data_IF_049108450937
#
_entry.id   IF_049108450937
#
_cell.length_a   1.000
_cell.length_b   1.000
_cell.length_c   1.000
_cell.angle_alpha   90.00
_cell.angle_beta   90.00
_cell.angle_gamma   90.00
#
_symmetry.space_group_name_H-M   'P 1'
#
loop_
_entity.id
_entity.type
_entity.pdbx_description
1 polymer ?
#
# COMPACT_ATOMS: atom_id res chain seq x y z
N UNK A 1 1.67 -31.49 12.64
CA UNK A 1 1.64 -30.63 11.13
C UNK A 1 1.18 -29.15 11.43
N UNK A 2 2.18 -28.39 11.17
CA UNK A 2 1.45 -26.85 11.68
C UNK A 2 0.77 -26.50 10.09
N UNK A 3 -0.19 -25.33 10.09
CA UNK A 3 -0.69 -24.82 8.86
C UNK A 3 -0.17 -23.21 9.24
N UNK A 4 0.11 -22.81 8.21
CA UNK A 4 1.09 -21.35 7.89
C UNK A 4 -0.28 -20.59 6.76
N UNK A 5 -0.66 -19.29 7.45
CA UNK A 5 -1.82 -18.60 7.28
C UNK A 5 -0.91 -17.42 6.76
N UNK A 6 -0.57 -17.31 5.20
CA UNK A 6 0.15 -15.98 5.04
C UNK A 6 -1.20 -15.21 4.10
N UNK A 7 -1.70 -14.17 4.80
CA UNK A 7 -2.30 -13.38 4.67
C UNK A 7 -2.10 -12.78 3.31
N UNK A 8 -0.78 -12.34 3.22
CA UNK A 8 -0.26 -11.05 2.16
C UNK A 8 -0.93 -10.08 2.18
N UNK A 9 -1.74 -8.89 3.09
CA UNK A 9 -2.21 -8.09 3.21
C UNK A 9 -1.45 -6.90 3.89
N UNK A 10 -1.00 -6.18 3.25
CA UNK A 10 -0.20 -5.08 3.39
C UNK A 10 -1.43 -3.59 5.07
N UNK A 11 -0.65 -3.93 6.10
CA UNK A 11 -1.14 -3.04 6.88
C UNK A 11 -0.77 -2.09 7.17
N UNK A 12 -1.32 -0.65 6.96
CA UNK A 12 -0.26 0.82 6.69
C UNK A 12 -0.73 1.58 8.43
N UNK A 13 -0.46 1.84 8.69
CA UNK A 13 -0.98 2.87 9.83
C UNK A 13 -1.01 3.81 9.94
N UNK A 14 -2.23 4.40 10.66
CA UNK A 14 -3.17 5.55 10.32
C UNK A 14 -2.55 6.81 10.14
N UNK A 15 -1.44 7.13 10.78
CA UNK A 15 -0.34 8.01 10.09
C UNK A 15 0.59 7.70 8.79
N UNK A 16 0.28 6.83 8.27
CA UNK A 16 0.75 6.62 6.89
C UNK A 16 0.14 7.33 5.93
N UNK A 17 1.57 8.00 5.02
CA UNK A 17 1.52 9.30 4.23
C UNK A 17 1.84 9.02 2.75
N UNK A 18 1.32 9.89 1.90
CA UNK A 18 1.59 9.49 0.65
C UNK A 18 1.65 10.80 -0.37
N UNK A 19 2.84 11.13 -0.94
CA UNK A 19 3.62 12.04 -1.53
C UNK A 19 3.27 11.88 -3.04
N UNK A 20 3.09 12.80 -4.16
CA UNK A 20 3.08 12.94 -5.14
C UNK A 20 3.87 13.74 -5.45
N UNK A 21 5.47 13.55 -6.13
CA UNK A 21 6.64 13.62 -5.83
C UNK A 21 7.03 14.03 -7.90
N UNK A 22 6.65 15.36 -7.93
CA UNK A 22 7.01 15.69 -9.23
C UNK A 22 9.02 15.69 -9.60
N UNK A 23 9.34 15.17 -10.56
CA UNK A 23 10.68 14.61 -11.22
C UNK A 23 11.08 15.90 -11.60
N UNK A 24 11.52 17.21 -11.24
CA UNK A 24 11.63 18.35 -11.78
C UNK A 24 10.39 18.85 -12.62
N UNK A 25 11.34 20.11 -13.27
CA UNK A 25 10.57 21.19 -14.00
C UNK A 25 10.31 19.91 -15.69
N UNK A 26 9.69 19.90 -16.16
CA UNK A 26 9.33 19.18 -17.57
C UNK A 26 9.66 17.46 -17.22
N UNK A 27 9.67 16.73 -15.91
CA UNK A 27 9.29 15.57 -15.52
C UNK A 27 11.10 15.01 -15.78
N UNK A 28 12.21 16.01 -16.36
CA UNK A 28 13.14 15.61 -16.30
C UNK A 28 14.28 14.73 -15.32
N UNK A 29 13.73 14.42 -14.41
CA UNK A 29 14.60 13.54 -13.65
C UNK A 29 13.50 12.25 -13.35
N UNK A 30 12.49 11.84 -14.48
CA UNK A 30 11.93 10.44 -14.39
C UNK A 30 12.83 9.41 -14.04
N UNK A 31 13.75 9.62 -15.24
CA UNK A 31 14.61 8.30 -15.72
C UNK A 31 15.77 8.11 -14.40
N UNK A 32 16.13 9.39 -14.31
CA UNK A 32 16.95 9.13 -13.30
C UNK A 32 16.29 8.17 -11.70
N UNK A 33 15.20 8.45 -10.98
CA UNK A 33 14.27 8.04 -10.09
C UNK A 33 14.60 6.46 -10.12
N UNK A 34 13.86 6.10 -11.15
CA UNK A 34 13.97 4.75 -11.21
C UNK A 34 15.22 4.16 -11.41
N UNK A 35 16.17 4.75 -12.42
CA UNK A 35 17.64 4.13 -12.12
C UNK A 35 18.67 3.80 -11.39
N UNK A 36 18.23 5.04 -10.28
CA UNK A 36 18.57 5.28 -8.58
C UNK A 36 18.29 4.28 -7.94
N UNK A 37 16.94 4.09 -7.91
CA UNK A 37 15.89 3.24 -6.73
C UNK A 37 15.63 4.72 -5.84
N UNK A 38 15.87 5.65 -5.95
CA UNK A 38 15.51 6.97 -4.99
C UNK A 38 14.81 8.30 -5.83
N UNK A 39 14.66 9.03 -4.25
CA UNK A 39 13.92 10.45 -4.91
C UNK A 39 14.64 11.34 -4.65
N UNK A 40 14.12 12.62 -5.02
CA UNK A 40 14.99 13.94 -5.12
C UNK A 40 14.46 15.27 -5.47
N UNK A 41 14.38 16.20 -4.41
CA UNK A 41 14.38 17.65 -5.64
C UNK A 41 15.37 18.11 -5.97
N UNK A 42 15.23 18.72 -6.73
CA UNK A 42 16.16 19.62 -7.93
C UNK A 42 17.37 20.85 -6.85
N UNK A 43 18.02 20.16 -6.10
CA UNK A 43 18.78 20.53 -5.09
C UNK A 43 20.77 20.64 -5.38
N UNK A 44 20.86 20.90 -6.64
CA UNK A 44 21.86 20.02 -6.98
C UNK A 44 23.13 21.32 -6.10
N UNK A 45 24.43 20.38 -5.34
CA UNK A 45 25.19 20.82 -4.61
C UNK A 45 24.83 20.96 -3.23
N UNK A 46 23.85 21.21 -2.63
CA UNK A 46 23.44 20.49 -1.28
C UNK A 46 23.78 19.61 -0.65
N UNK A 47 24.89 19.20 0.89
CA UNK A 47 24.36 18.81 1.59
C UNK A 47 23.72 18.86 2.70
N UNK A 48 23.39 18.35 3.80
CA UNK A 48 22.49 18.00 5.09
C UNK A 48 23.46 17.15 6.07
N UNK A 49 23.76 18.18 7.38
CA UNK A 49 24.26 17.35 8.22
C UNK A 49 23.22 16.99 9.12
N UNK A 50 21.84 17.20 9.18
CA UNK A 50 21.04 16.88 9.61
C UNK A 50 19.69 16.63 9.15
N UNK A 51 18.08 16.40 9.24
CA UNK A 51 17.30 17.04 8.98
C UNK A 51 16.84 18.14 8.57
N UNK A 52 16.63 18.55 7.46
CA UNK A 52 16.57 20.14 7.47
C UNK A 52 15.36 20.98 8.21
N UNK A 53 15.70 21.87 8.78
CA UNK A 53 14.42 22.60 9.42
C UNK A 53 13.83 23.99 8.36
N UNK A 54 12.58 24.32 8.66
CA UNK A 54 11.84 25.46 8.42
C UNK A 54 12.43 27.52 8.43
N UNK A 55 12.68 27.01 9.71
CA UNK A 55 13.25 28.01 10.14
C UNK A 55 14.56 28.23 10.02
N UNK A 56 15.82 27.52 9.50
CA UNK A 56 17.11 27.59 9.31
C UNK A 56 16.84 28.15 8.26
N UNK A 57 17.94 29.77 8.62
CA UNK A 57 18.18 30.95 7.71
C UNK A 57 19.41 29.74 6.61
N UNK A 58 20.56 28.88 6.97
CA UNK A 58 21.50 27.83 6.65
C UNK A 58 20.80 27.20 5.32
N UNK A 59 19.66 26.91 5.85
CA UNK A 59 18.68 25.93 4.43
C UNK A 59 18.20 26.84 3.52
N UNK A 60 17.27 28.00 3.90
CA UNK A 60 17.24 29.16 2.79
C UNK A 60 18.55 29.55 1.95
N UNK A 61 19.73 29.69 2.32
CA UNK A 61 20.87 29.78 1.93
C UNK A 61 21.36 28.66 0.93
N UNK A 62 21.12 27.76 1.43
CA UNK A 62 21.59 26.41 0.16
C UNK A 62 20.84 26.50 -0.79
N UNK A 63 19.51 26.29 -0.71
CA UNK A 63 18.38 26.56 -1.58
C UNK A 63 18.75 27.70 -2.57
N UNK A 64 18.84 28.85 -2.09
CA UNK A 64 19.45 29.72 -3.31
C UNK A 64 20.47 29.60 -4.16
N UNK A 65 21.65 28.97 -3.51
CA UNK A 65 22.81 27.99 -3.58
C UNK A 65 22.61 27.02 -4.83
N UNK A 66 21.32 26.07 -4.48
CA UNK A 66 21.47 25.01 -5.67
C UNK A 66 20.46 25.62 -6.77
N UNK A 67 19.69 26.81 -6.66
CA UNK A 67 19.00 27.35 -7.84
C UNK A 67 19.84 27.84 -8.46
N UNK A 68 20.83 28.80 -8.05
CA UNK A 68 22.14 29.46 -8.79
C UNK A 68 22.71 28.17 -9.58
N UNK A 69 23.29 27.28 -8.96
CA UNK A 69 23.90 26.03 -10.11
C UNK A 69 23.18 25.76 -11.00
N UNK A 70 21.69 25.23 -10.54
CA UNK A 70 20.71 24.79 -11.25
C UNK A 70 20.45 26.04 -13.06
N UNK A 71 20.50 27.13 -12.61
CA UNK A 71 20.48 28.22 -13.69
C UNK A 71 21.64 28.43 -14.39
N UNK A 72 23.11 27.97 -13.82
CA UNK A 72 24.24 27.81 -14.72
C UNK A 72 24.00 26.93 -14.99
N UNK A 73 24.31 25.85 -15.05
CA UNK A 73 23.98 24.64 -15.90
C UNK A 73 23.22 24.43 -17.12
N UNK A 74 21.91 25.47 -16.49
CA UNK A 74 20.93 25.08 -17.82
C UNK A 74 21.55 26.21 -18.78
N UNK A 75 22.13 27.71 -18.47
CA UNK A 75 23.07 28.34 -19.20
C UNK A 75 23.91 27.76 -20.32
N UNK A 76 24.48 26.34 -20.29
CA UNK A 76 25.52 26.29 -20.74
C UNK A 76 26.93 26.01 -20.25
N UNK A 77 26.89 26.39 -18.91
CA UNK A 77 28.19 25.94 -17.63
C UNK A 77 29.58 26.85 -17.71
N UNK A 78 28.78 28.22 -18.79
CA UNK A 78 29.96 29.89 -19.04
C UNK A 78 31.51 29.45 -17.23
N UNK A 79 32.41 29.52 -17.75
CA UNK A 79 33.07 29.11 -16.69
C UNK A 79 33.19 30.51 -15.87
N UNK A 80 33.12 31.97 -16.22
CA UNK A 80 32.84 33.25 -16.35
C UNK A 80 31.60 33.59 -15.19
N UNK A 81 30.92 32.58 -15.09
CA UNK A 81 29.42 32.40 -14.50
C UNK A 81 29.64 31.83 -13.45
N UNK A 82 30.89 31.02 -12.98
CA UNK A 82 30.46 29.49 -11.84
C UNK A 82 30.48 30.22 -10.71
N UNK A 83 28.90 29.50 -10.23
CA UNK A 83 28.63 30.16 -9.49
C UNK A 83 29.10 29.67 -8.14
N UNK A 84 29.50 30.53 -6.87
CA UNK A 84 30.10 30.10 -5.27
C UNK A 84 29.39 28.66 -5.01
N UNK A 85 30.08 27.59 -4.25
CA UNK A 85 29.33 26.88 -3.32
C UNK A 85 29.50 26.76 -2.02
N UNK A 86 29.41 28.63 -1.36
CA UNK A 86 29.59 28.91 -0.61
C UNK A 86 27.74 29.17 -0.43
N UNK A 87 27.29 28.78 0.94
CA UNK A 87 26.04 29.03 0.97
C UNK A 87 26.12 30.52 1.48
N UNK A 88 27.10 30.96 2.23
CA UNK A 88 26.50 32.27 3.00
C UNK A 88 27.07 33.76 2.07
N UNK A 89 27.12 33.32 0.79
CA UNK A 89 27.42 33.91 -0.62
C UNK A 89 26.07 34.55 -0.86
N UNK A 90 25.17 33.69 -0.61
CA UNK A 90 23.99 33.47 -1.03
C UNK A 90 22.29 34.05 0.23
N UNK A 91 23.67 34.93 1.22
CA UNK A 91 22.55 35.40 2.67
C UNK A 91 22.00 36.66 1.82
N UNK A 92 20.45 36.83 2.46
CA UNK A 92 19.96 38.09 2.06
C UNK A 92 19.66 38.67 3.32
N UNK A 93 20.34 40.23 3.37
CA UNK A 93 20.34 40.99 4.07
C UNK A 93 18.60 41.89 4.23
N UNK A 94 17.99 41.73 3.26
CA UNK A 94 16.75 42.37 3.12
C UNK A 94 15.74 41.41 3.14
N UNK A 95 15.14 41.86 4.16
CA UNK A 95 13.52 40.59 4.99
C UNK A 95 12.11 40.59 3.58
N UNK A 96 12.58 41.55 2.22
CA UNK A 96 11.96 42.06 1.60
C UNK A 96 11.74 41.03 0.50
N UNK A 97 12.78 40.14 -0.05
CA UNK A 97 13.11 38.79 -0.83
C UNK A 97 12.39 37.41 -0.31
N UNK A 98 11.01 37.37 -1.47
CA UNK A 98 10.53 35.99 -1.01
C UNK A 98 11.26 34.92 -0.76
N UNK A 99 11.03 34.43 0.15
CA UNK A 99 11.70 33.24 0.76
C UNK A 99 11.89 32.10 -0.33
N UNK A 100 12.91 31.16 -0.27
CA UNK A 100 13.08 30.18 -1.60
C UNK A 100 11.94 29.38 -2.14
N UNK A 101 11.74 29.46 -3.01
CA UNK A 101 10.65 28.16 -3.53
C UNK A 101 11.01 26.65 -2.76
N UNK A 102 10.83 25.74 -2.76
CA UNK A 102 10.87 24.40 -1.86
C UNK A 102 11.36 24.11 -0.46
N UNK A 103 11.17 25.49 0.53
CA UNK A 103 11.27 25.11 1.91
C UNK A 103 10.80 23.89 2.79
N UNK A 104 8.84 24.09 2.33
CA UNK A 104 8.25 23.31 2.87
C UNK A 104 8.34 21.35 1.91
N UNK A 105 8.45 21.94 0.73
CA UNK A 105 8.76 20.60 0.01
C UNK A 105 10.03 19.63 0.27
N UNK A 106 11.43 20.07 0.66
CA UNK A 106 12.25 20.15 1.32
C UNK A 106 12.18 19.39 2.35
N UNK A 107 10.99 19.97 3.79
CA UNK A 107 10.69 19.13 4.86
C UNK A 107 9.55 18.36 4.66
N UNK A 108 9.41 18.34 3.92
CA UNK A 108 8.21 17.32 3.17
C UNK A 108 9.03 15.63 3.07
N UNK A 109 10.07 16.42 2.35
CA UNK A 109 10.82 14.86 1.62
C UNK A 109 11.79 14.72 2.76
N UNK A 110 12.67 15.80 3.30
CA UNK A 110 13.65 14.62 4.23
C UNK A 110 13.55 14.71 5.41
N UNK A 111 12.14 15.70 5.70
CA UNK A 111 12.36 15.26 7.42
C UNK A 111 10.69 14.69 7.82
N UNK A 112 9.65 15.05 7.23
CA UNK A 112 8.57 14.66 7.81
C UNK A 112 8.23 13.29 6.65
N UNK A 113 8.38 12.81 5.69
CA UNK A 113 8.49 11.48 5.22
C UNK A 113 9.02 10.13 5.97
N UNK A 114 8.89 9.12 5.77
CA UNK A 114 9.00 8.05 7.71
C UNK A 114 9.28 7.01 6.56
N UNK A 115 9.90 5.94 6.60
CA UNK A 115 9.89 4.68 6.41
C UNK A 115 8.88 3.94 6.10
N UNK A 116 8.78 3.42 5.08
CA UNK A 116 7.22 3.00 4.51
C UNK A 116 6.44 3.89 3.95
N UNK A 117 6.44 5.01 4.38
CA UNK A 117 5.31 5.93 3.56
C UNK A 117 5.46 5.63 2.16
N UNK A 118 4.63 6.03 1.19
CA UNK A 118 4.55 6.37 0.04
C UNK A 118 4.82 6.97 -1.11
N UNK A 119 5.49 6.99 -1.72
CA UNK A 119 5.71 8.60 -3.11
C UNK A 119 5.27 7.77 -4.59
N UNK A 120 4.59 8.66 -5.37
CA UNK A 120 4.05 8.29 -6.56
C UNK A 120 4.56 9.23 -7.54
N UNK A 121 5.43 9.27 -8.16
CA UNK A 121 6.05 9.77 -9.31
C UNK A 121 5.49 9.54 -10.82
N UNK A 122 4.62 10.38 -11.40
CA UNK A 122 3.53 10.80 -12.53
C UNK A 122 5.13 11.00 -13.31
N UNK A 123 4.92 10.17 -14.59
CA UNK A 123 5.37 10.47 -15.97
C UNK A 123 4.72 11.63 -16.59
N UNK A 124 5.64 12.27 -17.84
CA UNK A 124 5.25 13.58 -18.39
C UNK A 124 3.84 12.99 -19.79
N UNK A 125 3.10 13.77 -19.43
CA UNK A 125 1.72 13.66 -20.52
C UNK A 125 0.62 12.45 -19.72
N UNK A 126 -0.16 12.32 -19.75
CA UNK A 126 -1.56 11.50 -19.77
C UNK A 126 -1.21 9.94 -20.10
N UNK A 127 -0.02 9.38 -21.09
CA UNK A 127 -0.36 7.79 -21.21
C UNK A 127 0.79 7.72 -20.61
N UNK A 128 1.71 8.64 -19.79
CA UNK A 128 2.75 7.85 -18.93
C UNK A 128 2.32 7.23 -17.61
N UNK A 129 3.72 6.07 -17.47
CA UNK A 129 3.45 5.59 -16.24
C UNK A 129 3.49 6.34 -15.21
N UNK A 130 3.29 6.12 -13.97
CA UNK A 130 3.58 6.34 -13.06
C UNK A 130 4.11 5.47 -11.68
N UNK A 131 4.85 6.05 -10.98
CA UNK A 131 5.84 4.89 -10.19
C UNK A 131 5.29 4.98 -9.41
N UNK A 132 5.46 3.90 -7.93
CA UNK A 132 4.56 3.95 -6.94
C UNK A 132 6.11 3.35 -6.12
N UNK A 133 6.71 4.09 -5.27
CA UNK A 133 7.67 3.64 -3.98
C UNK A 133 6.98 3.88 -2.88
N UNK A 134 7.90 2.91 -2.16
CA UNK A 134 7.74 2.76 -0.75
C UNK A 134 9.02 3.22 -0.25
N UNK A 135 9.21 4.10 0.71
CA UNK A 135 10.29 5.15 1.52
C UNK A 135 11.09 4.13 2.45
N UNK A 136 12.75 3.63 2.16
CA UNK A 136 13.13 2.63 2.60
C UNK A 136 13.34 2.91 4.05
N UNK A 137 13.76 3.75 4.28
CA UNK A 137 14.55 4.19 5.56
C UNK A 137 13.85 6.13 5.78
N UNK A 138 14.10 5.88 7.32
CA UNK A 138 14.22 7.52 7.88
C UNK A 138 15.24 8.05 6.91
N UNK A 139 15.54 9.43 7.30
CA UNK A 139 16.36 10.58 6.51
C UNK A 139 17.52 10.26 6.76
N UNK A 140 18.74 10.23 5.80
CA UNK A 140 20.28 9.74 6.15
C UNK A 140 20.91 11.09 5.05
N UNK A 141 21.40 11.88 5.53
CA UNK A 141 21.79 13.27 5.72
C UNK A 141 23.55 12.54 4.43
N UNK A 142 23.90 11.68 4.60
CA UNK A 142 24.88 11.13 4.30
C UNK A 142 24.52 10.39 2.51
N UNK A 143 23.37 9.58 2.38
CA UNK A 143 22.81 9.56 1.28
C UNK A 143 22.49 10.38 0.29
N UNK A 144 23.23 10.41 -0.73
CA UNK A 144 23.24 11.50 -1.92
C UNK A 144 23.55 10.58 -3.25
N UNK A 145 22.65 11.10 -4.50
CA UNK A 145 23.02 10.96 -5.59
C UNK A 145 23.20 11.75 -6.58
N UNK A 146 23.97 11.26 -7.60
CA UNK A 146 23.88 12.17 -8.92
C UNK A 146 23.61 12.09 -10.24
N UNK A 147 23.11 13.33 -10.81
CA UNK A 147 22.34 12.83 -11.54
C UNK A 147 23.43 13.12 -13.20
N UNK A 148 22.90 12.66 -14.33
CA UNK A 148 23.65 13.24 -15.61
C UNK A 148 23.55 14.77 -15.60
N UNK A 149 22.83 15.43 -15.12
CA UNK A 149 22.31 16.97 -15.45
C UNK A 149 23.22 18.08 -14.70
N UNK A 150 23.90 16.91 -13.71
CA UNK A 150 24.86 17.63 -12.80
C UNK A 150 25.92 16.51 -12.30
N UNK A 151 26.86 16.33 -13.28
CA UNK A 151 27.70 15.26 -13.07
C UNK A 151 28.94 15.34 -12.14
N UNK A 152 29.16 16.70 -11.73
CA UNK A 152 29.97 17.43 -10.48
C UNK A 152 29.19 17.75 -9.69
N UNK A 153 28.41 17.65 -9.10
CA UNK A 153 27.42 18.01 -7.96
C UNK A 153 26.71 17.01 -7.16
N UNK A 154 26.58 16.47 -6.04
CA UNK A 154 25.56 15.59 -5.87
C UNK A 154 24.22 15.96 -5.23
N UNK A 155 23.06 15.56 -4.94
CA UNK A 155 21.77 15.60 -4.64
C UNK A 155 21.61 14.86 -3.32
N UNK A 156 21.01 15.24 -2.75
CA UNK A 156 20.40 14.76 -1.47
C UNK A 156 18.93 13.74 -1.95
N UNK A 157 18.96 12.96 -1.43
CA UNK A 157 17.68 11.77 -2.14
C UNK A 157 17.26 11.12 -0.86
N UNK A 158 16.30 10.16 -1.19
CA UNK A 158 15.57 9.18 -0.49
C UNK A 158 15.15 8.04 -0.68
N UNK A 159 16.11 6.90 -0.37
CA UNK A 159 16.01 5.68 -0.83
C UNK A 159 14.69 4.98 -1.09
N UNK A 160 14.03 4.67 -2.23
CA UNK A 160 12.93 3.90 -2.42
C UNK A 160 12.71 2.61 -2.66
N UNK A 161 12.09 1.86 -2.34
CA UNK A 161 11.89 0.41 -3.15
C UNK A 161 10.54 0.88 -4.36
N UNK A 162 10.80 0.02 -5.41
CA UNK A 162 9.82 0.70 -6.80
C UNK A 162 8.57 -0.82 -6.56
N UNK A 163 7.70 -0.60 -6.31
CA UNK A 163 6.18 -1.18 -6.57
C UNK A 163 6.19 -1.92 -7.79
N UNK A 164 6.20 -3.21 -8.08
CA UNK A 164 5.80 -3.43 -9.56
C UNK A 164 4.13 -3.13 -10.26
N UNK A 165 4.08 -2.23 -9.79
CA UNK A 165 2.38 -1.22 -10.41
C UNK A 165 2.80 -0.72 -12.04
N UNK A 166 2.17 -0.95 -12.85
CA UNK A 166 2.15 -0.47 -13.68
C UNK A 166 0.91 0.23 -14.65
N UNK A 167 0.94 1.38 -13.70
CA UNK A 167 -0.13 2.16 -14.03
C UNK A 167 -0.28 3.92 -15.25
N UNK A 168 -0.80 3.80 -15.82
CA UNK A 168 -0.79 5.16 -16.65
C UNK A 168 -2.00 5.98 -15.98
N UNK A 169 -0.76 7.34 -16.32
CA UNK A 169 -1.98 8.29 -15.20
C UNK A 169 -3.11 8.53 -15.58
N UNK A 170 -3.54 8.15 -16.76
CA UNK A 170 -5.12 8.18 -16.97
C UNK A 170 -5.86 7.22 -16.38
N UNK A 171 -5.56 6.30 -15.44
CA UNK A 171 -6.10 5.03 -15.46
C UNK A 171 -6.83 5.77 -13.13
N UNK A 172 -6.37 6.75 -13.15
CA UNK A 172 -6.40 7.49 -11.84
C UNK A 172 -7.82 7.87 -12.32
N UNK A 173 -8.19 8.52 -10.90
CA UNK A 173 -9.87 9.33 -10.79
C UNK A 173 -9.57 10.92 -11.52
N UNK A 174 -9.96 11.81 -11.71
CA UNK A 174 -9.65 13.00 -12.18
C UNK A 174 -9.25 14.32 -11.02
N UNK A 175 -9.40 13.90 -9.94
CA UNK A 175 -9.02 14.88 -8.52
C UNK A 175 -7.52 14.27 -8.26
N UNK A 176 -6.97 13.06 -7.99
CA UNK A 176 -5.76 12.37 -8.57
C UNK A 176 -4.50 12.77 -9.86
N UNK A 177 -5.28 12.69 -10.92
CA UNK A 177 -4.72 13.39 -12.20
C UNK A 177 -4.74 15.06 -12.51
N UNK A 178 -5.34 15.75 -11.32
CA UNK A 178 -4.90 17.43 -11.31
C UNK A 178 -4.03 17.17 -10.07
N UNK A 179 -3.87 16.60 -9.24
CA UNK A 179 -2.59 16.67 -8.57
C UNK A 179 -1.46 16.11 -9.11
N UNK A 180 -1.42 15.30 -9.70
CA UNK A 180 -0.18 14.51 -10.42
C UNK A 180 0.54 15.82 -11.61
N UNK A 181 -0.46 16.45 -12.37
CA UNK A 181 -0.50 17.98 -13.03
C UNK A 181 -0.03 19.29 -12.54
N UNK A 182 -0.18 19.14 -11.26
CA UNK A 182 0.46 20.37 -10.23
C UNK A 182 1.75 20.52 -10.71
N UNK A 183 2.17 21.98 -10.49
CA UNK A 183 3.39 22.58 -10.58
C UNK A 183 4.39 22.66 -9.31
N UNK A 184 3.98 22.25 -7.89
CA UNK A 184 4.37 22.18 -6.95
C UNK A 184 5.37 20.61 -6.74
N UNK A 185 6.57 20.91 -6.43
CA UNK A 185 7.49 19.47 -6.34
C UNK A 185 6.94 18.08 -5.49
N UNK A 186 6.28 18.71 -4.30
CA UNK A 186 5.94 17.36 -3.67
C UNK A 186 4.58 17.49 -3.39
N UNK A 187 3.57 17.27 -3.24
CA UNK A 187 2.06 17.46 -2.65
C UNK A 187 2.00 15.88 -1.81
N UNK A 188 1.46 16.21 -0.48
CA UNK A 188 0.99 15.36 0.26
C UNK A 188 -0.46 15.24 -0.02
N UNK A 189 -0.61 14.06 -0.20
CA UNK A 189 -2.64 13.24 -0.63
C UNK A 189 -3.31 13.36 0.99
N UNK A 190 -3.82 14.06 1.36
CA UNK A 190 -4.41 14.36 2.48
C UNK A 190 -6.20 13.57 2.38
N UNK A 191 -6.60 13.27 1.44
CA UNK A 191 -7.99 12.81 0.99
C UNK A 191 -8.05 11.55 1.28
N UNK A 192 -9.36 10.91 2.16
CA UNK A 192 -9.37 9.71 2.14
C UNK A 192 -9.60 8.74 1.15
N UNK A 193 -10.47 9.44 -0.08
CA UNK A 193 -10.79 8.42 -0.80
C UNK A 193 -9.57 8.39 -1.91
N UNK A 194 -8.79 9.71 -2.14
CA UNK A 194 -7.60 9.68 -3.52
C UNK A 194 -6.48 8.85 -2.22
N UNK A 195 -6.14 8.61 -1.27
CA UNK A 195 -5.32 7.75 -0.45
C UNK A 195 -6.03 6.13 -1.22
N UNK A 196 -6.77 6.27 -0.46
CA UNK A 196 -7.57 4.63 -0.74
C UNK A 196 -7.44 4.47 -2.29
N UNK A 197 -7.54 4.86 -3.15
CA UNK A 197 -7.09 3.91 -4.51
C UNK A 197 -5.88 4.24 -5.19
N UNK A 198 -5.25 5.07 -4.70
CA UNK A 198 -3.45 4.68 -4.17
C UNK A 198 -3.34 3.69 -3.68
N UNK A 199 -3.94 3.24 -2.22
CA UNK A 199 -3.49 1.79 -1.61
C UNK A 199 -4.06 0.74 -2.58
N UNK A 200 -5.12 0.75 -2.85
CA UNK A 200 -5.76 -0.68 -3.76
C UNK A 200 -4.80 -0.59 -5.00
N UNK A 201 -4.31 0.53 -5.59
CA UNK A 201 -3.29 0.03 -7.10
C UNK A 201 -1.98 -0.04 -6.25
N UNK A 202 -1.04 0.51 -5.10
CA UNK A 202 0.01 -0.16 -4.41
C UNK A 202 -0.09 -1.44 -4.36
N UNK A 203 -0.77 -2.02 -3.53
CA UNK A 203 -1.03 -3.38 -2.46
C UNK A 203 -1.92 -4.04 -2.92
N UNK A 204 -2.64 -3.51 -3.61
CA UNK A 204 -4.30 -4.56 -3.62
C UNK A 204 -4.77 -4.83 -2.69
N UNK A 205 -4.57 -5.68 -1.55
CA UNK A 205 -4.81 -6.25 -0.76
C UNK A 205 -4.48 -5.49 1.01
N UNK A 206 -5.36 -4.48 1.11
CA UNK A 206 -4.46 -3.96 2.21
C UNK A 206 -5.34 -3.46 3.61
N UNK A 207 -5.20 -2.97 4.79
CA UNK A 207 -5.68 -2.70 5.95
C UNK A 207 -5.16 -1.02 5.80
N UNK A 208 -6.02 0.01 6.21
CA UNK A 208 -5.90 1.23 6.61
C UNK A 208 -6.84 1.51 7.54
N UNK A 209 -6.42 1.86 8.46
CA UNK A 209 -7.77 2.49 9.72
C UNK A 209 -9.01 1.88 9.48
N UNK A 210 -10.36 2.13 9.63
CA UNK A 210 -11.68 0.93 9.98
C UNK A 210 -11.71 1.05 7.89
N UNK A 211 -10.97 0.74 7.17
CA UNK A 211 -10.92 0.06 6.08
C UNK A 211 -10.06 -0.63 5.83
N UNK A 212 -10.99 -1.91 4.68
CA UNK A 212 -9.95 -2.53 3.90
C UNK A 212 -9.99 -2.48 2.14
N UNK A 213 -8.97 -2.82 1.65
CA UNK A 213 -9.24 -2.73 -0.22
C UNK A 213 -9.00 -4.65 -0.03
N UNK A 214 -10.07 -5.21 0.44
CA UNK A 214 -9.84 -6.61 0.11
C UNK A 214 -10.38 -7.04 -1.66
N UNK A 215 -9.64 -7.53 -2.31
CA UNK A 215 -10.06 -8.13 -3.37
C UNK A 215 -9.66 -9.45 -3.81
N UNK A 216 -10.85 -9.74 -4.17
CA UNK A 216 -11.84 -11.31 -4.17
C UNK A 216 -11.40 -11.99 -5.68
N UNK A 217 -10.62 -12.16 -6.25
CA UNK A 217 -10.27 -12.23 -7.73
C UNK A 217 -10.79 -12.99 -8.18
N UNK A 218 -11.55 -13.05 -9.51
CA UNK A 218 -12.66 -13.89 -10.19
C UNK A 218 -11.91 -14.86 -11.58
N UNK A 219 -11.37 -15.77 -11.78
CA UNK A 219 -10.29 -15.89 -12.93
C UNK A 219 -11.00 -16.91 -13.61
N UNK A 220 -12.40 -17.55 -13.72
CA UNK A 220 -13.18 -17.97 -14.78
C UNK A 220 -13.98 -16.95 -15.79
N UNK A 221 -13.69 -17.07 -17.12
CA UNK A 221 -14.16 -16.26 -18.44
C UNK A 221 -15.80 -15.68 -18.49
N UNK A 222 -16.72 -16.82 -18.14
CA UNK A 222 -18.18 -16.85 -18.08
C UNK A 222 -18.40 -17.34 -16.72
N UNK A 223 -19.15 -16.39 -16.75
CA UNK A 223 -19.68 -16.30 -15.03
C UNK A 223 -20.95 -15.40 -15.02
N UNK A 224 -21.93 -16.08 -14.81
CA UNK A 224 -23.76 -15.39 -14.86
C UNK A 224 -23.78 -14.31 -13.41
N UNK A 225 -24.51 -14.31 -13.06
CA UNK A 225 -25.16 -13.06 -12.14
C UNK A 225 -25.27 -14.35 -10.93
N UNK A 226 -25.90 -15.72 -10.67
CA UNK A 226 -26.18 -16.65 -9.83
C UNK A 226 -25.02 -17.10 -9.19
N UNK A 227 -23.73 -17.50 -10.44
CA UNK A 227 -22.89 -17.53 -9.33
C UNK A 227 -21.65 -17.07 -9.03
N UNK A 228 -21.67 -15.59 -9.15
CA UNK A 228 -21.52 -13.79 -8.49
C UNK A 228 -22.72 -14.16 -7.26
N UNK A 229 -23.74 -14.93 -7.03
CA UNK A 229 -24.26 -14.75 -5.74
C UNK A 229 -23.39 -15.65 -4.60
N UNK A 230 -23.07 -16.55 -5.53
CA UNK A 230 -22.33 -17.78 -4.55
C UNK A 230 -21.19 -17.49 -3.84
N UNK A 231 -20.40 -16.79 -4.66
CA UNK A 231 -19.61 -16.10 -4.00
C UNK A 231 -19.62 -15.33 -2.87
N UNK A 232 -20.59 -14.19 -3.24
CA UNK A 232 -21.23 -13.05 -2.17
C UNK A 232 -21.55 -14.00 -1.30
N UNK A 233 -22.57 -14.76 -1.00
CA UNK A 233 -23.19 -15.76 0.27
C UNK A 233 -21.92 -16.18 0.97
N UNK A 234 -20.82 -16.63 0.59
CA UNK A 234 -19.56 -17.43 0.85
C UNK A 234 -19.15 -16.43 1.53
N UNK A 235 -18.45 -15.26 0.94
CA UNK A 235 -18.76 -13.69 1.97
C UNK A 235 -18.72 -13.43 2.88
N UNK A 236 -20.55 -13.34 2.77
CA UNK A 236 -21.33 -12.59 4.04
C UNK A 236 -21.45 -13.74 4.89
N UNK A 237 -20.74 -14.56 4.70
CA UNK A 237 -20.83 -16.43 5.66
C UNK A 237 -19.75 -15.99 6.65
N UNK A 238 -18.30 -16.08 6.29
CA UNK A 238 -17.07 -15.82 6.96
C UNK A 238 -17.25 -14.63 7.42
N UNK A 239 -18.17 -13.21 6.80
CA UNK A 239 -18.12 -12.05 7.83
C UNK A 239 -18.96 -12.21 8.53
N UNK A 240 -20.42 -12.89 8.47
CA UNK A 240 -20.97 -12.92 9.65
C UNK A 240 -20.80 -14.30 10.67
N UNK A 241 -19.63 -14.98 10.43
CA UNK A 241 -18.98 -15.71 11.30
C UNK A 241 -18.58 -14.98 12.35
N UNK A 242 -16.93 -14.24 10.78
CA UNK A 242 -16.19 -12.94 12.47
C UNK A 242 -17.63 -12.51 13.03
N UNK A 243 -18.52 -11.86 12.54
CA UNK A 243 -19.63 -11.09 13.74
C UNK A 243 -19.86 -11.84 14.81
N UNK A 244 -20.12 -13.18 14.73
CA UNK A 244 -20.80 -14.04 15.65
C UNK A 244 -20.05 -14.40 16.71
N UNK A 245 -18.45 -14.58 15.98
CA UNK A 245 -17.63 -14.72 17.38
C UNK A 245 -16.99 -13.52 17.64
N UNK A 246 -17.11 -12.40 17.14
CA UNK A 246 -16.80 -11.05 17.80
C UNK A 246 -17.85 -10.71 19.13
N UNK A 247 -19.36 -11.21 18.62
CA UNK A 247 -20.30 -11.53 19.84
C UNK A 247 -19.97 -12.63 21.00
N UNK A 248 -19.43 -13.78 21.43
CA UNK A 248 -19.36 -14.68 21.95
C UNK A 248 -20.48 -15.49 21.40
N UNK A 249 -21.06 -15.65 20.27
CA UNK A 249 -22.20 -15.91 19.96
C UNK A 249 -21.58 -17.21 18.51
N UNK A 250 -20.51 -17.79 18.46
CA UNK A 250 -19.95 -18.82 17.06
C UNK A 250 -20.48 -20.04 17.28
N UNK A 251 -20.60 -20.67 18.68
CA UNK A 251 -21.55 -21.58 18.79
C UNK A 251 -23.40 -21.70 17.95
N UNK A 252 -23.86 -20.67 18.37
CA UNK A 252 -25.17 -20.36 18.13
C UNK A 252 -25.41 -20.62 16.46
N UNK A 253 -24.17 -19.22 15.90
CA UNK A 253 -23.87 -19.28 14.73
C UNK A 253 -23.57 -20.21 13.85
N UNK A 254 -22.75 -21.83 14.69
CA UNK A 254 -22.63 -22.53 14.03
C UNK A 254 -23.85 -23.57 14.05
N UNK A 255 -24.34 -23.85 14.97
CA UNK A 255 -25.89 -24.43 15.51
C UNK A 255 -27.14 -24.57 14.01
N UNK A 256 -27.11 -23.18 13.53
CA UNK A 256 -28.10 -22.91 12.18
C UNK A 256 -28.05 -22.92 11.07
N UNK A 257 -28.71 -22.92 9.64
CA UNK A 257 -28.04 -22.98 8.59
C UNK A 257 -27.53 -22.45 7.86
N UNK A 258 -26.90 -22.90 6.82
CA UNK A 258 -25.92 -21.28 5.91
C UNK A 258 -26.46 -20.09 6.23
N UNK A 259 -27.64 -20.22 5.11
CA UNK A 259 -28.20 -19.15 4.85
C UNK A 259 -29.11 -18.19 6.14
N UNK A 260 -29.54 -19.20 7.18
CA UNK A 260 -30.39 -18.60 8.33
C UNK A 260 -28.99 -18.01 9.30
N UNK A 261 -27.69 -18.50 9.27
CA UNK A 261 -26.86 -17.96 9.83
C UNK A 261 -26.49 -16.25 9.15
N UNK A 262 -26.57 -16.61 7.89
CA UNK A 262 -26.06 -15.43 7.03
C UNK A 262 -27.36 -14.05 7.71
N UNK A 263 -28.29 -14.59 7.08
CA UNK A 263 -29.90 -13.46 7.66
C UNK A 263 -29.38 -12.72 8.86
N UNK A 264 -29.24 -13.61 10.29
CA UNK A 264 -29.23 -13.43 11.31
C UNK A 264 -28.08 -12.47 11.97
N UNK A 265 -26.85 -12.77 11.50
CA UNK A 265 -25.77 -12.04 12.03
C UNK A 265 -25.31 -10.93 10.63
N UNK A 266 -25.49 -11.06 9.68
CA UNK A 266 -24.92 -10.67 8.79
C UNK A 266 -25.53 -8.38 8.94
N UNK A 267 -24.27 -8.00 9.01
CA UNK A 267 -24.40 -6.25 9.36
C UNK A 267 -24.22 -5.70 7.85
N UNK A 268 -24.97 -4.62 7.65
CA UNK A 268 -24.38 -4.20 6.16
C UNK A 268 -23.56 -2.85 6.78
N UNK A 269 -23.34 -2.69 7.99
CA UNK A 269 -22.66 -1.35 8.67
C UNK A 269 -20.93 -2.04 8.38
N UNK A 270 -20.77 -2.98 8.64
CA UNK A 270 -19.69 -3.43 8.45
C UNK A 270 -19.07 -3.99 6.89
N UNK A 271 -19.63 -3.24 5.77
CA UNK A 271 -19.39 -3.51 4.69
C UNK A 271 -19.61 -1.93 4.13
N UNK A 272 -18.31 -1.58 3.07
CA UNK A 272 -18.34 -1.01 1.72
C UNK A 272 -18.96 -1.06 0.62
N UNK A 273 -18.88 -0.27 -0.52
CA UNK A 273 -19.91 -0.48 -1.58
C UNK A 273 -18.75 -1.46 -2.51
N UNK A 274 -19.60 -2.26 -2.90
CA UNK A 274 -19.57 -3.72 -3.97
C UNK A 274 -18.82 -3.27 -4.94
N UNK A 275 -17.51 -3.73 -5.52
CA UNK A 275 -17.04 -3.22 -7.06
C UNK A 275 -17.35 -4.47 -7.72
N UNK A 276 -17.80 -4.51 -8.88
CA UNK A 276 -17.90 -5.93 -9.58
C UNK A 276 -17.24 -5.08 -10.81
N UNK A 277 -16.20 -5.88 -11.54
CA UNK A 277 -15.79 -5.76 -12.47
C UNK A 277 -15.54 -7.55 -13.95
N UNK A 278 -16.70 -7.32 -14.28
CA UNK A 278 -17.08 -8.77 -14.96
C UNK A 278 -16.20 -9.02 -16.17
N UNK A 279 -15.46 -8.85 -16.29
CA UNK A 279 -14.35 -9.92 -17.34
C UNK A 279 -13.44 -10.51 -16.95
N UNK A 280 -12.74 -11.27 -18.24
CA UNK A 280 -11.59 -11.99 -17.69
C UNK A 280 -10.25 -11.27 -17.60
N UNK A 281 -9.38 -11.42 -16.69
CA UNK A 281 -9.12 -11.79 -15.52
C UNK A 281 -10.34 -10.77 -14.64
N UNK A 282 -11.18 -10.84 -13.86
CA UNK A 282 -11.99 -9.89 -12.94
C UNK A 282 -11.66 -9.76 -11.32
N UNK A 283 -13.21 -8.87 -11.17
CA UNK A 283 -12.32 -8.90 -9.84
C UNK A 283 -14.46 -8.77 -9.37
N UNK A 284 -13.52 -8.88 -8.09
CA UNK A 284 -15.19 -9.05 -7.33
C UNK A 284 -14.14 -8.17 -6.02
N UNK A 285 -14.73 -6.93 -5.51
CA UNK A 285 -14.09 -5.89 -4.29
C UNK A 285 -15.14 -6.04 -3.56
N UNK A 286 -14.86 -6.59 -1.92
CA UNK A 286 -15.69 -5.95 -1.31
C UNK A 286 -15.37 -5.49 0.47
N UNK A 287 -14.93 -3.97 -0.01
CA UNK A 287 -14.01 -3.41 1.03
C UNK A 287 -15.16 -3.68 2.38
N UNK A 288 -14.20 -4.34 3.63
CA UNK A 288 -14.80 -4.17 4.92
C UNK A 288 -14.25 -3.54 5.69
N UNK A 289 -14.89 -2.75 6.43
CA UNK A 289 -14.68 -1.08 7.78
C UNK A 289 -13.76 -2.20 8.44
N UNK A 290 -13.68 -2.93 8.83
CA UNK A 290 -12.82 -3.79 9.91
C UNK A 290 -11.43 -4.84 8.82
N UNK A 291 -10.24 -4.38 9.71
CA UNK A 291 -9.27 -5.02 9.11
C UNK A 291 -8.96 -6.21 9.46
N UNK A 292 -9.38 -6.90 10.98
CA UNK A 292 -9.19 -7.89 11.20
C UNK A 292 -10.30 -8.58 10.39
N UNK A 293 -11.54 -8.11 10.44
CA UNK A 293 -12.88 -8.96 9.53
C UNK A 293 -12.49 -9.17 8.39
N UNK A 294 -11.70 -8.13 7.44
CA UNK A 294 -11.17 -8.47 6.09
C UNK A 294 -9.87 -9.58 6.23
N UNK A 295 -8.87 -9.59 7.17
CA UNK A 295 -8.27 -10.37 7.12
C UNK A 295 -8.57 -11.54 7.19
N UNK A 296 -9.92 -11.76 7.91
CA UNK A 296 -10.25 -13.48 8.75
C UNK A 296 -10.97 -14.01 7.66
N UNK A 297 -12.17 -12.85 6.67
CA UNK A 297 -12.73 -13.31 5.83
C UNK A 297 -11.60 -13.92 4.66
N UNK A 298 -10.64 -13.31 3.69
CA UNK A 298 -9.28 -13.68 3.19
C UNK A 298 -9.32 -15.15 3.53
N UNK A 299 -8.43 -14.93 4.70
CA UNK A 299 -7.77 -16.53 5.28
C UNK A 299 -8.76 -17.39 5.44
N UNK A 300 -10.32 -17.62 5.44
CA UNK A 300 -11.30 -18.80 6.09
C UNK A 300 -11.33 -18.85 4.22
N UNK A 301 -11.60 -17.91 3.68
CA UNK A 301 -11.61 -18.41 2.20
C UNK A 301 -10.65 -19.46 1.83
N UNK A 302 -9.20 -18.72 1.95
CA UNK A 302 -8.52 -19.64 1.63
C UNK A 302 -7.96 -21.15 2.21
N UNK A 303 -8.25 -21.42 3.29
CA UNK A 303 -8.39 -22.39 4.57
C UNK A 303 -9.48 -23.27 3.56
N UNK A 304 -11.14 -23.06 3.61
CA UNK A 304 -11.67 -23.53 2.85
C UNK A 304 -11.30 -24.45 1.10
N UNK A 305 -10.46 -23.34 0.42
CA UNK A 305 -10.08 -24.49 -0.67
C UNK A 305 -8.95 -25.16 -0.64
N UNK A 306 -8.30 -25.03 0.45
CA UNK A 306 -7.03 -25.24 0.75
C UNK A 306 -6.79 -26.96 1.11
N UNK A 307 -7.81 -27.79 1.12
CA UNK A 307 -8.26 -29.53 1.44
C UNK A 307 -7.53 -29.79 2.96
N UNK A 308 -7.43 -28.29 3.88
CA UNK A 308 -7.21 -28.56 5.40
C UNK A 308 -8.33 -28.72 5.83
N UNK A 309 -8.04 -29.29 6.78
CA UNK A 309 -9.24 -30.07 7.54
C UNK A 309 -9.27 -29.39 8.88
N UNK A 310 -10.59 -29.25 9.79
CA UNK A 310 -10.57 -28.03 11.09
C UNK A 310 -10.22 -28.23 11.76
N UNK A 311 -9.63 -29.56 12.13
CA UNK A 311 -8.52 -29.92 13.06
C UNK A 311 -7.20 -29.90 13.21
N UNK A 312 -6.61 -29.76 11.67
CA UNK A 312 -5.38 -29.22 11.61
C UNK A 312 -5.31 -27.66 11.82
N UNK A 313 -6.15 -26.96 11.09
CA UNK A 313 -6.52 -25.49 11.02
C UNK A 313 -6.52 -24.20 12.44
N UNK A 314 -6.91 -25.61 13.90
CA UNK A 314 -6.91 -25.18 14.94
C UNK A 314 -5.67 -25.01 15.25
N UNK A 315 -4.27 -25.49 14.39
CA UNK A 315 -3.05 -25.10 14.77
C UNK A 315 -2.45 -24.35 13.76
N UNK A 316 -3.43 -23.38 13.33
CA UNK A 316 -2.60 -22.82 12.25
C UNK A 316 -1.86 -21.33 13.10
N UNK A 317 -0.66 -21.34 12.12
CA UNK A 317 -0.14 -19.88 12.61
C UNK A 317 -0.11 -18.69 11.70
N UNK A 318 -0.17 -17.68 11.80
CA UNK A 318 -0.47 -16.55 10.80
C UNK A 318 1.27 -16.21 10.80
N UNK A 319 1.55 -15.91 9.26
CA UNK A 319 3.02 -15.59 8.81
C UNK A 319 2.92 -14.78 7.94
N UNK A 320 2.56 -13.35 7.84
CA UNK A 320 2.14 -12.22 6.91
C UNK A 320 3.09 -11.55 6.42
N UNK A 321 3.88 -12.30 5.29
CA UNK A 321 4.80 -11.58 4.23
C UNK A 321 4.83 -10.21 3.65
N UNK A 322 3.76 -9.91 3.91
CA UNK A 322 3.33 -8.27 3.71
C UNK A 322 3.70 -7.44 4.27
N UNK A 323 4.11 -7.84 5.40
CA UNK A 323 4.35 -6.65 7.29
C UNK A 323 6.40 -7.49 7.15
N UNK A 324 6.57 -6.36 7.71
CA UNK A 324 8.27 -6.27 8.05
C UNK A 324 7.99 -7.06 9.68
N UNK A 325 6.97 -6.27 10.24
CA UNK A 325 7.09 -6.93 11.77
C UNK A 325 5.83 -7.86 11.58
N UNK A 326 5.45 -8.78 12.73
CA UNK A 326 4.12 -8.96 13.33
C UNK A 326 3.39 -8.06 13.99
N UNK A 327 2.16 -7.95 13.43
CA UNK A 327 1.37 -6.91 13.97
C UNK A 327 0.40 -7.59 14.68
N UNK A 328 -0.59 -6.57 16.06
CA UNK A 328 -1.35 -6.70 16.61
C UNK A 328 -2.33 -7.71 15.42
N UNK A 329 -2.81 -7.06 14.20
CA UNK A 329 -4.11 -7.53 13.65
C UNK A 329 -3.39 -8.95 12.86
N UNK A 330 -2.27 -9.06 13.47
CA UNK A 330 -1.70 -10.47 12.66
C UNK A 330 -1.91 -11.48 14.18
N UNK A 331 -1.89 -11.14 14.98
CA UNK A 331 -2.38 -12.42 16.62
C UNK A 331 -3.36 -12.42 16.50
N UNK A 332 -3.91 -11.05 16.48
CA UNK A 332 -6.02 -11.40 16.24
C UNK A 332 -6.38 -12.09 15.64
N UNK A 333 -5.98 -11.90 14.48
CA UNK A 333 -6.39 -13.11 13.13
C UNK A 333 -6.07 -14.22 13.51
N UNK A 334 -4.87 -14.73 13.97
CA UNK A 334 -4.36 -16.47 14.11
C UNK A 334 -5.39 -16.40 15.47
N UNK A 335 -5.63 -15.93 16.56
CA UNK A 335 -6.96 -16.37 17.78
C UNK A 335 -7.85 -16.49 17.14
N UNK A 336 -8.37 -16.04 15.89
CA UNK A 336 -9.70 -15.89 15.82
C UNK A 336 -9.94 -17.00 14.95
N UNK A 337 -8.83 -17.18 14.16
CA UNK A 337 -9.10 -18.58 12.91
C UNK A 337 -8.89 -19.85 13.85
N UNK A 338 -7.87 -19.70 15.14
CA UNK A 338 -7.97 -21.02 15.99
C UNK A 338 -9.35 -21.43 16.55
N UNK A 339 -9.63 -20.32 17.41
CA UNK A 339 -11.19 -20.10 17.73
C UNK A 339 -12.15 -20.95 17.22
N UNK A 340 -12.49 -20.68 15.39
CA UNK A 340 -13.20 -20.95 15.06
C UNK A 340 -13.28 -22.00 14.43
N UNK A 341 -11.75 -22.73 13.89
CA UNK A 341 -11.60 -23.86 13.65
C UNK A 341 -11.23 -25.28 14.45
N UNK A 342 -11.09 -24.52 16.04
CA UNK A 342 -11.73 -25.60 17.21
C UNK A 342 -13.19 -25.77 17.31
N UNK A 343 -14.06 -24.87 17.17
CA UNK A 343 -15.20 -25.32 16.72
C UNK A 343 -15.84 -26.09 15.63
N UNK A 344 -15.08 -25.67 14.89
CA UNK A 344 -15.68 -26.69 13.42
C UNK A 344 -15.51 -27.83 13.68
N UNK A 345 -14.02 -28.21 14.32
CA UNK A 345 -13.45 -29.97 14.32
C UNK A 345 -14.61 -30.47 15.39
N UNK A 346 -15.42 -29.49 16.47
CA UNK A 346 -16.17 -30.74 17.49
C UNK A 346 -17.57 -30.82 16.29
N UNK A 347 -18.03 -30.07 15.49
CA UNK A 347 -19.23 -30.32 14.70
C UNK A 347 -19.17 -30.50 13.03
N UNK A 348 -18.31 -30.99 12.60
CA UNK A 348 -18.19 -31.71 11.57
C UNK A 348 -18.37 -30.84 9.73
N UNK A 349 -18.72 -29.96 10.57
CA UNK A 349 -19.54 -28.69 9.68
C UNK A 349 -18.80 -28.03 8.24
N UNK A 350 -17.29 -28.13 9.15
CA UNK A 350 -16.20 -27.79 7.86
C UNK A 350 -16.18 -28.37 6.49
N UNK A 351 -16.25 -30.12 6.71
CA UNK A 351 -15.66 -30.84 5.86
C UNK A 351 -16.82 -31.37 4.92
N UNK A 352 -18.00 -31.02 5.75
CA UNK A 352 -19.41 -31.24 5.15
C UNK A 352 -20.44 -30.24 4.80
N UNK A 353 -19.79 -29.34 4.71
CA UNK A 353 -20.48 -27.88 4.36
C UNK A 353 -19.70 -26.68 3.48
N UNK A 354 -18.77 -26.65 4.70
CA UNK A 354 -18.29 -25.35 3.97
C UNK A 354 -17.20 -25.51 2.97
N UNK A 355 -16.43 -26.38 3.01
CA UNK A 355 -15.24 -27.06 2.35
C UNK A 355 -16.21 -27.28 0.76
N UNK A 356 -17.24 -28.33 0.61
CA UNK A 356 -17.64 -28.51 -0.54
C UNK A 356 -18.72 -27.57 -1.44
N UNK A 357 -19.13 -26.33 -0.90
CA UNK A 357 -19.74 -25.18 -1.27
C UNK A 357 -18.45 -24.48 -1.60
N UNK A 358 -17.49 -24.12 -1.12
CA UNK A 358 -16.33 -22.95 -1.50
C UNK A 358 -15.51 -23.99 -2.67
N UNK A 359 -15.60 -25.70 -2.56
CA UNK A 359 -15.10 -25.96 -3.97
C UNK A 359 -15.64 -25.67 -5.82
N UNK A 360 -17.77 -25.75 -4.89
CA UNK A 360 -18.07 -25.54 -5.93
C UNK A 360 -18.45 -24.54 -6.66
N UNK A 361 -18.20 -23.01 -5.61
CA UNK A 361 -17.92 -22.04 -6.09
C UNK A 361 -16.13 -21.68 -6.55
N UNK A 362 -15.40 -21.91 -6.21
CA UNK A 362 -14.48 -22.14 -7.11
C UNK A 362 -14.55 -22.76 -8.77
N UNK A 363 -14.92 -23.74 -8.94
CA UNK A 363 -15.48 -24.35 -10.10
C UNK A 363 -16.11 -23.56 -10.68
N UNK A 364 -17.26 -22.50 -10.60
CA UNK A 364 -17.96 -21.81 -11.37
C UNK A 364 -17.42 -20.18 -11.49
N UNK A 365 -16.64 -19.80 -10.28
CA UNK A 365 -16.15 -18.44 -10.83
C UNK A 365 -14.93 -17.90 -10.07
N UNK A 366 -13.98 -18.94 -9.91
CA UNK A 366 -12.16 -19.17 -9.95
C UNK A 366 -12.24 -17.95 -8.80
N UNK A 367 -12.84 -18.26 -7.41
CA UNK A 367 -12.29 -17.43 -6.51
C UNK A 367 -10.91 -17.59 -6.28
N UNK A 368 -9.96 -16.44 -6.68
CA UNK A 368 -8.85 -16.90 -5.73
C UNK A 368 -8.10 -15.50 -4.78
N UNK A 369 -7.95 -15.69 -3.70
CA UNK A 369 -7.42 -14.65 -3.23
C UNK A 369 -5.64 -14.45 -2.80
N UNK A 370 -5.46 -13.78 -2.50
CA UNK A 370 -3.81 -13.57 -2.30
C UNK A 370 -3.08 -14.10 -1.32
N UNK A 371 -3.81 -14.70 -0.26
CA UNK A 371 -3.49 -15.28 0.70
C UNK A 371 -3.24 -17.24 0.23
N UNK A 372 -2.12 -17.01 1.01
CA UNK A 372 -1.53 -18.33 0.51
C UNK A 372 -1.25 -19.66 2.00
N UNK A 373 -1.38 -20.59 1.94
CA UNK A 373 -1.55 -22.11 2.49
C UNK A 373 -0.58 -22.47 2.49
N UNK A 374 0.31 -22.74 3.64
CA UNK A 374 1.59 -23.69 3.55
C UNK A 374 1.27 -25.02 4.67
N UNK A 375 1.56 -26.16 4.52
CA UNK A 375 1.47 -27.15 5.04
C UNK A 375 3.01 -27.08 5.55
N UNK A 376 3.43 -26.77 6.95
CA UNK A 376 5.08 -27.24 7.72
C UNK A 376 4.79 -28.76 8.09
N UNK A 377 5.65 -29.75 7.29
CA UNK A 377 5.93 -30.74 7.86
C UNK A 377 7.60 -30.44 8.72
N UNK A 378 7.35 -30.97 10.71
CA UNK A 378 8.24 -30.72 11.06
C UNK A 378 9.34 -31.11 10.25
N UNK A 379 10.57 -30.82 10.21
CA UNK A 379 11.88 -31.37 9.31
C UNK A 379 12.40 -31.69 11.03
N UNK A 380 12.41 -33.27 10.37
CA UNK A 380 13.07 -34.38 11.10
C UNK A 380 14.39 -33.92 11.79
N UNK A 381 15.11 -33.58 12.67
CA UNK A 381 15.80 -33.23 13.60
C UNK A 381 17.10 -34.26 13.21
N UNK A 382 17.97 -34.10 12.65
CA UNK A 382 19.16 -34.67 12.33
C UNK A 382 20.19 -34.44 14.09
#
# INVERSE_FOLDING_TARGET
MSIIVDPAIRILPDNHRIFVLHPGEGKRFYGDFQASASVFLDLPGISFSTAPDLNDTSLRNKLRMARRIGIWRRRGSNPDDKPSRNPDDYAVTTVTVDAPRFVHEVHDLYTEAKAGDLVIVPGKGYGSTVFFGEVMNDFDPDFTVTSHRYPDETIPARKVKWLPVNLSKQQFNRRLIRLMQNRQAIIQVTREDDRREIYTHAYGDYVWKESSGNLIRVTKDDIDLNDLNKAVDLTNFFASQYIALKKGELELFLAIGFHEAIDKYYDKTYFGGVNVEIHSPGYFGRPMKKAAMAGYVSAMLALSGSGVTAQEAAYTKVLNSANAVTSICDMELETDIRQTMEMYANIHLWENEVCPKREATKDTVGLKTDVTIKKEVPSAEN
#
